data_IF_835216031900
#
_entry.id   IF_835216031900
#
_cell.length_a   1.000
_cell.length_b   1.000
_cell.length_c   1.000
_cell.angle_alpha   90.00
_cell.angle_beta   90.00
_cell.angle_gamma   90.00
#
_symmetry.space_group_name_H-M   'P 1'
#
loop_
_entity.id
_entity.type
_entity.pdbx_description
1 polymer ?
#
# COMPACT_ATOMS: atom_id res chain seq x y z
N UNK A 1 -10.52 39.72 12.41
CA UNK A 1 -11.36 38.09 12.66
C UNK A 1 -10.93 36.83 11.37
N UNK A 2 -10.30 36.49 11.50
CA UNK A 2 -9.96 35.31 10.20
C UNK A 2 -9.66 34.21 10.68
N UNK A 3 -10.52 33.61 10.63
CA UNK A 3 -10.44 31.70 11.63
C UNK A 3 -9.91 31.20 10.15
N UNK A 4 -8.72 30.71 10.39
CA UNK A 4 -7.91 29.91 9.65
C UNK A 4 -8.44 28.51 10.36
N UNK A 5 -9.29 27.61 9.14
CA UNK A 5 -9.82 26.69 9.04
C UNK A 5 -8.59 25.91 8.96
N UNK A 6 -8.01 24.33 9.97
CA UNK A 6 -6.97 23.91 9.26
C UNK A 6 -7.82 22.66 8.87
N UNK A 7 -7.32 22.68 6.93
CA UNK A 7 -7.56 21.73 6.06
C UNK A 7 -7.23 20.58 6.77
N UNK A 8 -8.32 19.74 6.93
CA UNK A 8 -8.14 18.43 7.33
C UNK A 8 -7.45 17.81 6.74
N UNK A 9 -5.99 17.35 7.31
CA UNK A 9 -5.01 16.59 6.78
C UNK A 9 -5.49 15.32 6.03
N UNK A 10 -5.86 15.21 4.60
CA UNK A 10 -6.37 14.12 3.83
C UNK A 10 -5.14 12.94 4.50
N UNK A 11 -4.93 12.73 5.32
CA UNK A 11 -4.62 10.92 5.74
C UNK A 11 -5.49 10.13 4.90
N UNK A 12 -4.88 10.37 3.39
CA UNK A 12 -5.47 8.93 2.44
C UNK A 12 -5.43 7.98 3.22
N UNK A 13 -5.96 7.24 4.54
CA UNK A 13 -5.85 6.34 5.06
C UNK A 13 -7.24 6.03 4.38
N UNK A 14 -7.81 6.23 3.18
CA UNK A 14 -9.11 5.84 2.37
C UNK A 14 -8.91 4.22 2.03
N UNK A 15 -9.71 3.66 2.72
CA UNK A 15 -9.57 2.21 2.13
C UNK A 15 -9.45 1.98 0.40
N UNK A 16 -8.34 1.54 0.09
CA UNK A 16 -7.55 1.34 -0.96
C UNK A 16 -8.40 0.05 -1.82
N UNK A 17 -9.14 0.14 -2.86
CA UNK A 17 -9.11 -0.74 -3.23
C UNK A 17 -8.43 -1.20 -4.74
N UNK A 18 -7.67 -2.46 -4.70
CA UNK A 18 -6.91 -2.82 -5.84
C UNK A 18 -7.44 -4.26 -6.75
N UNK A 19 -8.05 -3.96 -7.61
CA UNK A 19 -9.15 -4.73 -7.78
C UNK A 19 -9.88 -5.98 -7.18
N UNK A 20 -9.89 -6.69 -6.90
CA UNK A 20 -10.62 -7.87 -5.90
C UNK A 20 -9.76 -7.64 -4.47
N UNK A 21 -9.38 -6.65 -3.89
CA UNK A 21 -8.89 -7.04 -2.74
C UNK A 21 -8.76 -5.23 -2.15
N UNK A 22 -9.22 -5.39 -0.93
CA UNK A 22 -9.69 -4.07 0.09
C UNK A 22 -8.34 -4.31 1.01
N UNK A 23 -7.49 -3.17 0.75
CA UNK A 23 -5.88 -2.94 1.44
C UNK A 23 -6.36 -2.29 2.66
N UNK A 24 -6.10 -3.28 3.80
CA UNK A 24 -6.53 -2.47 5.25
C UNK A 24 -5.65 -1.70 5.58
N UNK A 25 -4.12 -2.46 5.74
CA UNK A 25 -3.21 -1.41 6.69
C UNK A 25 -1.36 -1.65 5.59
N UNK A 26 -0.60 -0.81 6.50
CA UNK A 26 0.87 -1.40 6.17
C UNK A 26 1.06 -2.40 6.82
N UNK A 27 1.28 -3.93 6.49
CA UNK A 27 2.17 -5.17 7.45
C UNK A 27 3.82 -4.51 7.49
N UNK A 28 4.46 -3.93 6.50
CA UNK A 28 5.36 -3.80 6.91
C UNK A 28 6.57 -3.01 5.52
N UNK A 29 7.57 -2.69 5.85
CA UNK A 29 8.24 -2.43 4.91
C UNK A 29 9.92 -3.17 4.85
N UNK A 30 10.19 -3.70 4.05
CA UNK A 30 11.01 -4.69 3.45
C UNK A 30 12.15 -4.01 2.42
N UNK A 31 13.43 -4.67 1.97
CA UNK A 31 14.89 -4.11 1.26
C UNK A 31 13.85 -3.87 -0.39
N UNK A 32 12.80 -4.18 -0.88
CA UNK A 32 12.08 -4.41 -2.21
C UNK A 32 11.44 -3.49 -2.59
N UNK A 33 10.15 -3.28 -1.11
CA UNK A 33 9.55 -2.50 -1.45
C UNK A 33 8.39 -2.54 -0.18
N UNK A 34 7.25 -1.99 0.08
CA UNK A 34 6.01 -2.49 0.88
C UNK A 34 4.77 -3.46 1.07
N UNK A 35 4.66 -4.84 2.20
CA UNK A 35 3.61 -5.31 2.46
C UNK A 35 2.95 -4.38 2.67
N UNK A 36 1.36 -4.75 2.30
CA UNK A 36 0.66 -4.45 3.26
C UNK A 36 -1.09 -5.61 3.06
N UNK A 37 -1.62 -5.72 4.22
CA UNK A 37 -2.43 -6.79 4.92
C UNK A 37 -3.62 -5.98 3.87
N UNK A 38 -4.58 -7.04 3.74
CA UNK A 38 -5.76 -6.81 2.81
C UNK A 38 -6.51 -7.93 2.78
N UNK A 39 -7.82 -7.68 2.55
CA UNK A 39 -8.85 -8.75 2.32
C UNK A 39 -9.57 -9.06 0.85
N UNK A 40 -9.49 -10.02 0.27
CA UNK A 40 -10.00 -10.58 -1.25
C UNK A 40 -11.22 -10.79 -1.06
N UNK A 41 -11.76 -9.48 -2.20
CA UNK A 41 -13.51 -9.51 -1.57
C UNK A 41 -14.23 -10.44 -1.86
N UNK A 42 -13.83 -11.31 -3.06
CA UNK A 42 -14.95 -13.12 -3.52
C UNK A 42 -14.76 -13.90 -2.29
N UNK A 43 -13.44 -14.21 -1.86
CA UNK A 43 -13.70 -15.11 -0.53
C UNK A 43 -13.16 -14.64 0.69
N UNK A 44 -13.50 -13.37 1.25
CA UNK A 44 -13.07 -12.94 2.44
C UNK A 44 -11.64 -13.63 3.15
N UNK A 45 -11.19 -13.79 2.29
CA UNK A 45 -9.75 -14.25 2.54
C UNK A 45 -8.86 -13.23 2.87
N UNK A 46 -8.07 -13.01 4.43
CA UNK A 46 -6.91 -11.85 4.39
C UNK A 46 -5.80 -12.42 4.06
N UNK A 47 -5.19 -11.65 2.79
CA UNK A 47 -3.58 -11.80 2.28
C UNK A 47 -2.85 -10.88 2.94
N UNK A 48 -1.55 -11.33 2.10
CA UNK A 48 -0.59 -10.25 2.23
C UNK A 48 -0.25 -9.94 0.75
N UNK A 49 0.22 -8.31 0.53
CA UNK A 49 0.40 -7.94 -0.66
C UNK A 49 1.40 -7.54 -0.93
N UNK A 50 2.35 -7.70 -1.61
CA UNK A 50 4.06 -7.40 -1.46
C UNK A 50 4.04 -6.61 -2.84
N UNK A 51 3.81 -4.85 -2.84
CA UNK A 51 3.97 -4.12 -3.97
C UNK A 51 5.58 -3.29 -3.88
N UNK A 52 6.28 -4.06 -4.60
CA UNK A 52 7.68 -3.75 -5.06
C UNK A 52 7.99 -2.40 -5.91
N UNK A 53 8.91 -1.58 -5.37
CA UNK A 53 9.41 -0.80 -6.80
C UNK A 53 10.53 -1.52 -8.00
N UNK A 54 9.71 -1.12 -8.99
CA UNK A 54 10.37 -1.65 -10.07
C UNK A 54 12.25 -1.10 -10.46
N UNK A 55 12.36 0.46 -10.14
CA UNK A 55 13.32 1.12 -10.12
C UNK A 55 14.29 0.42 -9.04
N UNK A 56 13.83 0.79 -8.35
CA UNK A 56 14.40 -0.14 -6.59
C UNK A 56 15.19 -1.71 -7.44
N UNK A 57 14.22 -2.55 -8.09
CA UNK A 57 14.87 -3.77 -8.08
C UNK A 57 16.08 -3.40 -9.03
N UNK A 58 15.72 -2.95 -10.27
CA UNK A 58 16.62 -2.93 -11.47
C UNK A 58 18.30 -2.27 -10.71
N UNK A 59 18.18 -0.68 -10.00
CA UNK A 59 19.28 -0.47 -9.62
C UNK A 59 20.10 -1.80 -8.31
N UNK A 60 19.53 -2.78 -7.88
CA UNK A 60 19.94 -3.69 -7.07
C UNK A 60 20.60 -4.95 -8.17
N UNK A 61 20.37 -4.62 -9.67
CA UNK A 61 20.62 -5.75 -10.88
C UNK A 61 20.09 -7.20 -9.94
N UNK A 62 18.60 -6.80 -9.67
CA UNK A 62 17.79 -8.41 -9.38
C UNK A 62 16.95 -8.82 -9.86
N UNK A 63 16.52 -8.49 -11.37
CA UNK A 63 15.97 -8.38 -12.12
C UNK A 63 16.02 -9.72 -13.20
N UNK A 64 17.41 -11.21 -13.07
CA UNK A 64 17.60 -11.44 -14.00
C UNK A 64 17.39 -13.00 -13.12
N UNK A 65 16.05 -14.14 -13.21
CA UNK A 65 16.03 -15.23 -13.41
C UNK A 65 14.98 -15.58 -14.36
#
# INVERSE_FOLDING_TARGET
MERHLPLARASTSGNTVLGNYKIIRNLGHGAFGKVKVARHLPTGCKVAIKILNRRKIREKGMDQK
#
